data_IF_890416293737
#
_entry.id   IF_890416293737
#
_cell.length_a   1.000
_cell.length_b   1.000
_cell.length_c   1.000
_cell.angle_alpha   90.00
_cell.angle_beta   90.00
_cell.angle_gamma   90.00
#
_symmetry.space_group_name_H-M   'P 1'
#
loop_
_entity.id
_entity.type
_entity.pdbx_description
1 polymer ?
#
# COMPACT_ATOMS: atom_id res chain seq x y z
N UNK A 1 -63.26 8.89 2.63
CA UNK A 1 -61.98 8.48 1.40
C UNK A 1 -60.77 8.25 2.45
N UNK A 2 -60.44 7.55 2.71
CA UNK A 2 -58.84 7.32 3.88
C UNK A 2 -58.16 6.84 2.98
N UNK A 3 -56.75 7.57 2.81
CA UNK A 3 -55.44 7.68 2.20
C UNK A 3 -54.55 7.24 3.23
N UNK A 4 -54.37 5.85 3.42
CA UNK A 4 -52.87 5.34 4.29
C UNK A 4 -51.90 5.73 3.51
N UNK A 5 -50.79 5.86 3.57
CA UNK A 5 -49.40 6.99 3.15
C UNK A 5 -48.76 5.73 4.04
N UNK A 6 -48.32 4.55 3.15
CA UNK A 6 -47.00 3.55 3.60
C UNK A 6 -45.41 4.45 3.53
N UNK A 7 -45.31 4.61 4.50
CA UNK A 7 -43.65 5.15 4.23
C UNK A 7 -42.78 4.29 3.75
N UNK A 8 -42.31 4.22 2.95
CA UNK A 8 -40.91 3.09 2.41
C UNK A 8 -39.98 3.69 3.15
N UNK A 9 -39.44 3.00 4.52
CA UNK A 9 -38.26 2.94 5.45
C UNK A 9 -37.37 2.38 4.52
N UNK A 10 -36.26 3.20 3.55
CA UNK A 10 -34.81 2.90 2.95
C UNK A 10 -33.78 2.84 4.09
N UNK A 11 -34.20 1.42 4.42
CA UNK A 11 -32.47 0.80 5.21
C UNK A 11 -31.70 1.02 4.58
N UNK A 12 -30.70 2.67 4.58
CA UNK A 12 -29.65 2.54 4.30
C UNK A 12 -28.41 1.63 5.19
N UNK A 13 -28.25 0.51 4.72
CA UNK A 13 -27.52 -0.46 5.48
C UNK A 13 -26.10 0.10 5.21
N UNK A 14 -25.45 0.54 5.49
CA UNK A 14 -23.87 1.30 5.92
C UNK A 14 -22.93 -0.09 5.91
N UNK A 15 -23.01 -0.21 4.98
CA UNK A 15 -21.84 -1.57 4.59
C UNK A 15 -20.64 -0.68 4.98
N UNK A 16 -20.00 -1.34 6.47
CA UNK A 16 -18.87 -1.35 7.01
C UNK A 16 -18.09 -1.77 6.50
N UNK A 17 -17.06 -1.36 5.38
CA UNK A 17 -15.74 -2.15 4.65
C UNK A 17 -15.15 -3.14 5.93
N UNK A 18 -15.59 -4.18 5.53
CA UNK A 18 -14.95 -5.45 6.53
C UNK A 18 -12.98 -5.26 6.64
N UNK A 19 -12.73 -4.49 7.89
CA UNK A 19 -11.02 -4.61 8.08
C UNK A 19 -10.42 -5.65 7.34
N UNK A 20 -9.51 -5.28 6.56
CA UNK A 20 -9.01 -6.07 5.81
C UNK A 20 -7.08 -6.52 6.46
N UNK A 21 -6.97 -7.70 7.45
CA UNK A 21 -5.40 -7.65 7.51
C UNK A 21 -4.39 -8.24 6.02
N UNK A 22 -3.52 -7.66 5.80
CA UNK A 22 -2.57 -7.70 4.57
C UNK A 22 -0.90 -7.62 5.23
N UNK A 23 -0.19 -8.61 5.03
CA UNK A 23 0.87 -9.07 5.10
C UNK A 23 1.90 -8.48 4.30
N UNK A 24 2.84 -7.84 4.64
CA UNK A 24 4.34 -7.27 3.84
C UNK A 24 5.25 -7.77 4.10
N UNK A 25 5.73 -8.80 2.98
CA UNK A 25 7.07 -9.34 3.31
C UNK A 25 8.38 -9.04 1.52
N UNK A 26 9.28 -9.90 2.16
CA UNK A 26 10.37 -9.38 0.63
C UNK A 26 10.20 -7.61 0.20
N UNK A 27 10.08 -6.90 1.30
CA UNK A 27 10.45 -5.69 1.27
C UNK A 27 11.91 -5.17 0.42
N UNK A 28 11.82 -4.68 0.08
CA UNK A 28 13.04 -3.74 -0.54
C UNK A 28 13.18 -2.81 -1.24
N UNK A 29 13.78 -1.84 -1.37
CA UNK A 29 13.76 -0.19 -1.85
C UNK A 29 15.31 0.58 -2.56
N UNK A 30 15.56 1.08 -3.36
CA UNK A 30 16.80 1.24 -4.00
C UNK A 30 16.53 2.73 -3.61
N UNK A 31 17.31 3.89 -3.14
CA UNK A 31 17.68 4.74 -3.17
C UNK A 31 18.87 5.30 -3.94
N UNK A 32 19.07 6.15 -4.66
CA UNK A 32 20.26 7.04 -5.39
C UNK A 32 19.70 8.14 -5.37
N UNK A 33 20.80 8.69 -4.75
CA UNK A 33 21.24 10.64 -4.52
C UNK A 33 20.02 11.14 -3.69
N UNK A 34 19.66 10.07 -2.88
CA UNK A 34 18.39 10.28 -1.66
C UNK A 34 17.23 10.23 -2.11
N UNK A 35 16.64 10.16 -3.82
CA UNK A 35 15.69 9.85 -4.54
C UNK A 35 15.21 8.23 -4.32
N UNK A 36 14.19 7.89 -4.47
CA UNK A 36 13.33 6.65 -4.52
C UNK A 36 13.73 6.03 -6.35
N UNK A 37 14.45 4.64 -6.46
CA UNK A 37 14.63 4.62 -7.74
C UNK A 37 14.18 3.03 -7.86
N UNK A 38 13.87 2.70 -7.20
CA UNK A 38 12.72 0.82 -7.05
C UNK A 38 12.28 0.53 -6.07
N UNK A 39 11.33 0.14 -6.01
CA UNK A 39 10.92 -0.63 -4.81
C UNK A 39 10.49 -1.90 -4.83
N UNK A 40 10.25 -3.15 -4.41
CA UNK A 40 9.32 -4.37 -4.36
C UNK A 40 9.12 -5.02 -3.30
N UNK A 41 7.59 -5.20 -2.71
CA UNK A 41 7.51 -6.26 -1.85
C UNK A 41 6.19 -7.66 -2.40
N UNK A 42 5.98 -7.93 -1.22
CA UNK A 42 4.96 -9.21 -1.92
C UNK A 42 3.54 -9.17 -0.88
N UNK A 43 2.51 -9.49 -0.80
CA UNK A 43 1.59 -9.34 -0.33
C UNK A 43 0.78 -10.68 -0.44
N UNK A 44 0.12 -10.74 0.92
CA UNK A 44 -0.80 -12.13 1.56
C UNK A 44 -1.62 -11.50 2.27
N UNK A 45 -2.78 -11.98 1.61
CA UNK A 45 -3.48 -13.24 1.20
C UNK A 45 -3.05 -13.33 -0.01
N UNK A 46 -3.43 -12.03 -0.66
CA UNK A 46 -3.55 -11.73 -2.29
C UNK A 46 -2.69 -12.55 -3.44
N UNK A 47 -1.56 -12.88 -2.37
CA UNK A 47 -0.42 -13.66 -3.48
C UNK A 47 0.03 -12.42 -4.10
N UNK A 48 -0.14 -11.15 -4.41
CA UNK A 48 0.30 -10.41 -5.11
C UNK A 48 2.07 -10.01 -5.13
N UNK A 49 2.25 -9.97 -6.27
CA UNK A 49 3.76 -8.86 -6.48
C UNK A 49 3.79 -7.69 -6.56
N UNK A 50 4.07 -6.17 -5.19
CA UNK A 50 4.11 -5.13 -5.49
C UNK A 50 5.37 -4.21 -6.01
N UNK A 51 5.92 -4.09 -7.24
CA UNK A 51 7.11 -3.41 -7.62
C UNK A 51 6.80 -2.46 -8.47
N UNK A 52 7.72 -1.31 -8.47
CA UNK A 52 8.39 -0.66 -9.89
C UNK A 52 9.72 -0.52 -10.05
N UNK A 53 10.57 -0.47 -10.94
CA UNK A 53 11.62 0.01 -10.72
C UNK A 53 11.67 1.56 -11.96
N UNK A 54 10.86 1.97 -12.13
CA UNK A 54 10.76 3.34 -12.63
C UNK A 54 10.43 4.57 -11.40
N UNK A 55 11.07 5.23 -11.16
CA UNK A 55 10.64 6.52 -10.29
C UNK A 55 9.65 7.24 -10.54
N UNK A 56 9.62 7.32 -11.49
CA UNK A 56 8.18 8.13 -11.78
C UNK A 56 6.85 7.65 -11.19
N UNK A 57 6.81 6.78 -10.96
CA UNK A 57 5.93 5.56 -10.71
C UNK A 57 5.44 5.51 -9.27
N UNK A 58 6.96 5.74 -7.89
CA UNK A 58 7.19 5.56 -7.33
C UNK A 58 7.28 6.85 -6.52
N UNK A 59 6.98 8.00 -7.23
CA UNK A 59 7.11 9.23 -6.62
C UNK A 59 5.34 9.53 -5.86
N UNK A 60 5.48 9.79 -4.25
CA UNK A 60 4.58 10.47 -3.86
C UNK A 60 3.89 11.10 -4.52
N UNK A 61 2.42 11.65 -4.15
CA UNK A 61 1.60 10.99 -3.83
C UNK A 61 0.97 9.49 -5.21
N UNK A 62 1.92 9.24 -5.94
CA UNK A 62 1.28 8.05 -7.42
C UNK A 62 0.62 6.77 -6.53
N UNK A 63 -0.13 6.20 -6.97
CA UNK A 63 -0.32 4.70 -6.88
C UNK A 63 -0.10 4.14 -8.04
N UNK A 64 0.88 3.36 -7.38
CA UNK A 64 1.25 1.80 -8.40
C UNK A 64 0.44 0.75 -8.10
N UNK A 65 -0.03 0.00 -9.19
CA UNK A 65 -0.60 -1.30 -8.95
C UNK A 65 -0.09 -2.32 -8.59
N UNK A 66 -0.07 -3.12 -7.60
CA UNK A 66 0.27 -4.47 -7.19
C UNK A 66 0.09 -5.59 -8.40
N UNK A 67 1.44 -5.76 -9.74
CA UNK A 67 0.95 -6.40 -10.76
C UNK A 67 -0.49 -6.39 -11.45
N UNK A 68 -1.21 -7.62 -11.48
CA UNK A 68 -2.71 -7.33 -12.23
C UNK A 68 -3.80 -7.67 -10.98
N UNK A 69 -2.90 -7.13 -9.95
CA UNK A 69 -4.36 -7.30 -8.56
C UNK A 69 -5.25 -5.82 -8.68
N UNK A 70 -6.33 -6.29 -7.36
CA UNK A 70 -7.05 -5.02 -7.18
C UNK A 70 -6.36 -3.78 -5.76
N UNK A 71 -4.99 -4.70 -5.72
CA UNK A 71 -4.06 -3.48 -5.00
C UNK A 71 -3.37 -2.67 -5.32
N UNK A 72 -2.83 -1.59 -4.88
CA UNK A 72 -1.90 -0.02 -5.30
C UNK A 72 -1.06 -0.05 -4.06
N UNK A 73 0.33 0.51 -4.41
CA UNK A 73 0.46 0.93 -3.11
C UNK A 73 1.49 2.38 -3.41
N UNK A 74 1.61 3.13 -2.60
CA UNK A 74 2.53 4.75 -2.29
C UNK A 74 3.30 4.44 -1.21
N UNK A 75 4.34 5.06 -1.80
CA UNK A 75 5.41 4.67 -0.73
C UNK A 75 6.34 5.89 -0.22
N UNK A 76 6.86 6.41 0.34
CA UNK A 76 7.92 7.51 1.42
C UNK A 76 8.71 7.29 2.15
N UNK A 77 9.69 8.36 2.69
CA UNK A 77 10.29 7.84 3.51
C UNK A 77 9.44 7.72 4.86
N UNK A 78 9.54 6.64 5.68
CA UNK A 78 8.93 6.39 6.74
C UNK A 78 9.73 7.02 8.20
N UNK A 79 9.43 7.10 9.24
CA UNK A 79 10.34 7.08 10.71
C UNK A 79 11.21 6.65 10.70
N UNK A 80 12.61 7.39 11.21
CA UNK A 80 13.90 6.71 11.34
C UNK A 80 14.05 5.71 10.33
N UNK A 81 14.42 4.05 10.58
CA UNK A 81 15.14 3.50 9.64
C UNK A 81 13.73 3.10 8.59
N UNK A 82 12.83 3.70 8.18
CA UNK A 82 11.68 2.36 7.81
C UNK A 82 11.14 3.45 6.54
N UNK A 83 10.73 2.49 5.61
CA UNK A 83 9.46 2.95 4.25
C UNK A 83 7.86 3.10 4.97
N UNK A 84 7.20 4.03 4.40
CA UNK A 84 5.96 4.47 4.88
C UNK A 84 5.42 3.56 3.79
N UNK A 85 4.58 2.88 3.74
CA UNK A 85 3.93 1.90 2.66
C UNK A 85 2.38 1.98 2.96
N UNK A 86 1.40 2.80 1.91
CA UNK A 86 0.58 2.74 1.82
C UNK A 86 -0.36 1.44 0.77
N UNK A 87 -0.97 0.71 1.62
CA UNK A 87 -1.61 0.28 0.97
C UNK A 87 -3.08 0.13 0.47
N UNK A 88 -3.71 0.45 -0.64
CA UNK A 88 -4.92 0.73 -1.00
C UNK A 88 -5.50 -0.53 -1.94
N UNK A 89 -6.72 -1.29 -1.52
CA UNK A 89 -7.27 -2.05 -2.08
C UNK A 89 -8.36 -1.44 -2.78
N UNK A 90 -8.98 -1.53 -4.19
CA UNK A 90 -10.56 -0.98 -4.66
C UNK A 90 -11.30 -2.61 -4.32
N UNK A 91 -12.58 -2.12 -3.69
CA UNK A 91 -13.42 -2.95 -3.18
C UNK A 91 -14.85 -2.81 -3.86
N UNK A 92 -14.72 -1.94 -4.60
CA UNK A 92 -16.07 -1.98 -5.60
C UNK A 92 -16.03 -0.62 -7.02
N UNK A 93 -17.19 -0.21 -7.48
CA UNK A 93 -17.04 0.95 -8.06
C UNK A 93 -17.19 1.92 -7.04
N UNK A 94 -16.10 2.70 -7.35
CA UNK A 94 -15.64 3.74 -6.25
C UNK A 94 -15.39 3.89 -4.93
N UNK A 95 -15.14 2.17 -4.80
CA UNK A 95 -14.72 2.21 -3.28
C UNK A 95 -13.44 1.47 -2.77
N UNK A 96 -12.83 2.32 -1.99
CA UNK A 96 -11.57 2.16 -1.74
C UNK A 96 -11.38 1.52 -0.41
N UNK A 97 -10.42 0.66 0.43
CA UNK A 97 -10.02 0.18 1.61
C UNK A 97 -8.64 0.78 1.46
N UNK A 98 -8.34 1.17 3.09
CA UNK A 98 -6.77 1.23 3.00
C UNK A 98 -6.09 1.56 4.32
N UNK A 99 -4.36 1.48 4.34
CA UNK A 99 -4.00 1.16 5.25
C UNK A 99 -2.58 1.92 5.29
N UNK A 100 -1.95 2.03 6.21
CA UNK A 100 -0.67 2.67 6.28
C UNK A 100 0.21 1.71 7.43
N UNK A 101 1.47 1.94 6.91
CA UNK A 101 2.32 1.02 8.18
C UNK A 101 3.93 1.33 7.92
N UNK A 102 4.43 1.56 8.56
CA UNK A 102 6.36 1.82 8.40
C UNK A 102 7.24 0.55 8.30
N UNK A 103 7.57 0.36 7.02
CA UNK A 103 7.90 -1.18 7.20
C UNK A 103 9.43 -0.96 7.34
N UNK A 104 9.97 -1.37 8.71
CA UNK A 104 10.99 -1.45 9.15
C UNK A 104 12.60 -2.20 7.96
N UNK A 105 13.44 -1.11 8.04
CA UNK A 105 14.37 -2.07 6.78
C UNK A 105 16.09 -1.61 7.43
N UNK A 106 16.94 -2.29 6.59
CA UNK A 106 18.22 -2.52 6.88
C UNK A 106 18.65 -1.57 5.81
N UNK A 107 19.90 -0.54 5.57
CA UNK A 107 20.35 0.14 4.45
C UNK A 107 22.10 -0.08 4.53
N UNK A 108 22.25 -1.31 3.41
CA UNK A 108 23.82 -0.96 3.03
C UNK A 108 23.66 -0.26 1.53
N UNK A 109 24.85 -0.17 0.88
CA UNK A 109 25.42 0.42 0.12
C UNK A 109 25.28 -0.11 -0.83
N UNK A 110 24.80 -0.12 -2.23
CA UNK A 110 23.80 -0.34 -3.35
C UNK A 110 24.97 -0.78 -4.51
N UNK A 111 26.19 0.28 -4.50
CA UNK A 111 27.75 -0.53 -5.25
C UNK A 111 27.51 0.79 -6.45
N UNK A 112 26.67 1.39 -6.87
CA UNK A 112 26.11 2.39 -7.88
C UNK A 112 26.57 3.81 -7.38
N UNK A 113 27.51 4.18 -7.13
CA UNK A 113 27.95 5.26 -6.48
C UNK A 113 28.00 5.87 -4.69
N UNK A 114 28.58 7.06 -4.15
CA UNK A 114 28.66 6.74 -2.79
C UNK A 114 27.13 6.99 -2.10
N UNK A 115 26.21 7.26 -3.04
CA UNK A 115 24.75 7.52 -2.28
C UNK A 115 23.71 6.41 -2.62
N UNK A 116 24.29 5.48 -3.13
CA UNK A 116 23.38 4.49 -3.62
C UNK A 116 23.33 3.50 -2.57
N UNK A 117 21.79 3.20 -2.15
CA UNK A 117 21.69 2.41 -0.89
C UNK A 117 20.60 1.40 -1.25
N UNK A 118 20.70 0.64 -0.75
CA UNK A 118 19.87 -0.56 -1.39
C UNK A 118 19.07 -0.90 0.30
N UNK A 119 17.43 -1.03 0.54
CA UNK A 119 17.42 -1.26 1.91
C UNK A 119 16.30 -2.07 1.88
N UNK A 120 16.08 -3.31 2.56
CA UNK A 120 15.67 -4.89 2.42
C UNK A 120 14.58 -4.60 4.23
N UNK A 121 13.67 -4.75 4.18
CA UNK A 121 13.00 -5.12 5.12
C UNK A 121 13.54 -5.92 6.44
N UNK A 122 13.28 -6.00 7.52
CA UNK A 122 14.45 -6.68 7.99
C UNK A 122 13.19 -7.95 8.87
N UNK A 123 11.86 -7.66 8.86
CA UNK A 123 10.82 -8.71 9.11
C UNK A 123 9.61 -8.89 8.42
N UNK A 124 8.59 -9.30 8.13
CA UNK A 124 6.93 -8.84 7.47
C UNK A 124 6.23 -8.32 8.71
N UNK A 125 5.41 -7.40 7.97
CA UNK A 125 4.72 -6.87 8.88
C UNK A 125 3.34 -6.85 8.09
N UNK A 126 2.82 -6.30 9.28
CA UNK A 126 0.75 -6.45 8.85
C UNK A 126 0.19 -5.56 8.76
N UNK A 127 -0.02 -4.89 7.88
CA UNK A 127 -1.33 -3.44 7.27
C UNK A 127 -2.30 -4.14 7.76
N UNK A 128 -3.27 -3.57 8.45
CA UNK A 128 -5.22 -2.94 8.15
C UNK A 128 -5.39 -1.95 7.72
N UNK A 129 -6.55 -2.34 6.65
CA UNK A 129 -7.34 -1.73 5.81
C UNK A 129 -8.18 -1.66 6.16
N UNK A 130 -9.13 -0.49 5.97
CA UNK A 130 -10.45 -0.10 6.75
C UNK A 130 -11.00 0.87 5.60
#
# INVERSE_FOLDING_TARGET
MQFFATAAILAVAGIASAAETVSIADFSARKNDGALQATSFKIQPAAAECSSTAAADIVYPRMTQCGNSLYHFQIKQGEGNAFSVTLTKETGMNEVINGTIDVPVYCHAGGNGPNDFVCTGVEATSIVLY
#
